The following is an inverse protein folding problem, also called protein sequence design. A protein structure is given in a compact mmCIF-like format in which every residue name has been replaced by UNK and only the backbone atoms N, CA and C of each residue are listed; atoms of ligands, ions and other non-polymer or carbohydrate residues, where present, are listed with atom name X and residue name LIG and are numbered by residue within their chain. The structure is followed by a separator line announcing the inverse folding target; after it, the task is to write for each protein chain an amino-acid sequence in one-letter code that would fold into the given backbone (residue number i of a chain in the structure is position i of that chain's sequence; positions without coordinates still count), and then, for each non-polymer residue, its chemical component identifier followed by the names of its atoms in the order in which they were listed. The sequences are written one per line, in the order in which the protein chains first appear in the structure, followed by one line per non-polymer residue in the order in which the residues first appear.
data_IF_510284444909
#
_entry.id   IF_510284444909
#
_cell.length_a   1.000
_cell.length_b   1.000
_cell.length_c   1.000
_cell.angle_alpha   90.00
_cell.angle_beta   90.00
_cell.angle_gamma   90.00
#
_symmetry.space_group_name_H-M   'P 1'
#
loop_
_entity.id
_entity.type
_entity.pdbx_description
1 polymer ?
#
# COMPACT_ATOMS: atom_id res chain seq x y z
N UNK A 1 -17.85 -0.60 -2.61
CA UNK A 1 -18.09 -1.29 -0.98
C UNK A 1 -19.82 -0.39 -0.61
N UNK A 2 -19.48 0.98 -1.09
CA UNK A 2 -20.88 1.63 -1.00
C UNK A 2 -21.89 0.76 -0.59
N UNK A 3 -22.16 -0.43 -1.72
CA UNK A 3 -23.24 -1.09 -2.01
C UNK A 3 -23.18 -2.31 -1.10
N UNK A 4 -22.35 -2.66 0.20
CA UNK A 4 -22.29 -3.69 0.57
C UNK A 4 -22.06 -3.01 2.41
N UNK A 5 -22.56 -2.41 3.04
CA UNK A 5 -22.01 -1.79 4.45
C UNK A 5 -21.75 -2.97 5.57
N UNK A 6 -22.36 -4.03 4.99
CA UNK A 6 -21.98 -5.15 5.80
C UNK A 6 -20.26 -5.64 5.69
N UNK A 7 -19.71 -5.80 4.62
CA UNK A 7 -18.44 -5.71 4.40
C UNK A 7 -17.39 -4.63 5.06
N UNK A 8 -17.93 -3.52 5.16
CA UNK A 8 -17.24 -2.56 6.03
C UNK A 8 -17.30 -2.98 7.19
N UNK A 9 -18.15 -3.38 7.90
CA UNK A 9 -18.42 -3.65 9.45
C UNK A 9 -17.65 -4.91 9.81
N UNK A 10 -17.20 -6.02 8.85
CA UNK A 10 -16.49 -7.20 8.43
C UNK A 10 -15.03 -6.70 8.23
N UNK A 11 -14.92 -5.90 7.74
CA UNK A 11 -13.20 -5.49 7.19
C UNK A 11 -12.71 -4.50 8.05
N UNK A 12 -13.05 -3.63 9.01
CA UNK A 12 -12.69 -3.29 10.44
C UNK A 12 -12.08 -4.31 10.89
N UNK A 13 -12.90 -5.04 11.59
CA UNK A 13 -12.08 -6.33 12.26
C UNK A 13 -11.41 -7.32 11.68
N UNK A 14 -11.10 -7.61 10.41
CA UNK A 14 -10.23 -8.20 9.76
C UNK A 14 -8.99 -7.28 9.62
N UNK A 15 -9.13 -6.02 9.51
CA UNK A 15 -7.83 -5.30 9.09
C UNK A 15 -7.35 -5.23 10.81
N UNK A 16 -7.71 -5.05 12.22
CA UNK A 16 -7.27 -5.11 13.23
C UNK A 16 -6.65 -6.37 13.41
N UNK A 17 -7.11 -7.53 13.54
CA UNK A 17 -6.49 -8.89 13.32
C UNK A 17 -5.35 -9.05 12.48
N UNK A 18 -5.59 -8.19 11.15
CA UNK A 18 -3.58 -8.26 10.55
C UNK A 18 -3.00 -7.47 11.31
N UNK A 19 -3.27 -6.16 11.41
CA UNK A 19 -2.33 -5.23 12.48
C UNK A 19 -1.61 -6.20 13.57
N UNK A 20 -2.38 -6.81 14.45
CA UNK A 20 -2.10 -7.72 15.70
C UNK A 20 -1.47 -8.65 15.16
N UNK A 21 -1.57 -9.60 14.30
CA UNK A 21 -0.84 -10.51 13.39
C UNK A 21 0.97 -9.93 13.33
N UNK A 22 0.88 -8.92 12.31
CA UNK A 22 2.01 -8.40 12.28
C UNK A 22 2.74 -7.58 13.46
N UNK A 23 1.89 -7.93 14.58
CA UNK A 23 3.00 -7.58 15.87
C UNK A 23 2.78 -6.10 16.21
N UNK A 24 1.75 -4.96 16.05
CA UNK A 24 1.26 -3.93 16.20
C UNK A 24 0.38 -4.59 17.63
N UNK A 25 0.54 -4.41 18.47
CA UNK A 25 0.26 -4.70 19.77
C UNK A 25 -0.25 -3.34 20.39
N UNK A 26 -1.66 -2.61 20.57
CA UNK A 26 -1.96 -1.90 21.53
C UNK A 26 -1.30 -1.85 23.19
N UNK A 27 -1.64 -3.30 23.95
CA UNK A 27 -1.07 -3.63 25.17
C UNK A 27 0.14 -3.77 25.26
N UNK A 28 1.02 -3.61 24.45
CA UNK A 28 2.68 -4.31 24.65
C UNK A 28 3.30 -2.37 23.89
N UNK A 29 2.43 -1.62 22.67
CA UNK A 29 3.75 -0.31 22.05
C UNK A 29 2.55 0.76 22.34
N UNK A 30 2.88 1.87 22.02
CA UNK A 30 2.29 2.88 21.95
C UNK A 30 1.77 2.99 20.91
N UNK A 31 0.83 2.10 20.18
CA UNK A 31 0.24 2.06 18.74
C UNK A 31 -1.13 2.16 19.30
N UNK A 32 -1.63 3.15 18.57
CA UNK A 32 -3.78 3.74 18.63
C UNK A 32 -4.31 2.86 17.32
N UNK A 33 -5.71 2.12 17.19
CA UNK A 33 -6.52 2.02 16.34
C UNK A 33 -7.60 2.73 16.36
N UNK A 34 -7.08 3.55 15.34
CA UNK A 34 -8.48 4.58 15.29
C UNK A 34 -9.55 4.11 13.66
N UNK A 35 -10.91 4.22 14.43
CA UNK A 35 -11.98 3.56 13.86
C UNK A 35 -12.25 5.18 12.80
N UNK A 36 -12.01 5.69 11.50
CA UNK A 36 -12.17 7.09 11.33
C UNK A 36 -13.35 7.69 11.69
N UNK A 37 -14.37 6.95 11.10
CA UNK A 37 -16.22 7.16 11.60
C UNK A 37 -16.29 7.35 13.13
N UNK A 38 -15.46 7.45 13.77
CA UNK A 38 -15.22 7.83 15.00
C UNK A 38 -14.75 9.37 15.42
N UNK A 39 -13.90 9.24 14.46
CA UNK A 39 -13.03 10.63 14.98
C UNK A 39 -14.34 11.96 13.96
N UNK A 40 -14.69 12.50 14.58
CA UNK A 40 -16.26 13.36 13.63
C UNK A 40 -15.30 14.60 13.27
N UNK A 41 -14.13 14.83 14.08
CA UNK A 41 -13.26 15.72 13.87
C UNK A 41 -12.80 16.04 12.10
N UNK A 42 -12.46 14.69 12.01
CA UNK A 42 -11.52 14.44 11.08
C UNK A 42 -12.34 14.95 9.51
N UNK A 43 -14.07 14.90 9.52
CA UNK A 43 -14.50 15.58 8.47
C UNK A 43 -14.80 17.36 8.81
N UNK A 44 -14.50 17.62 9.37
CA UNK A 44 -14.39 18.82 9.91
C UNK A 44 -13.22 19.45 9.58
N UNK A 45 -12.11 18.92 9.91
CA UNK A 45 -11.04 18.96 9.38
C UNK A 45 -10.61 19.02 7.56
N UNK A 46 -11.55 17.92 6.93
CA UNK A 46 -11.77 17.68 5.57
C UNK A 46 -11.95 19.00 5.03
N UNK A 47 -12.84 19.69 5.54
CA UNK A 47 -13.96 20.73 5.09
C UNK A 47 -13.02 22.11 4.85
N UNK A 48 -12.39 22.27 6.06
CA UNK A 48 -11.41 23.38 6.27
C UNK A 48 -10.23 23.22 5.10
N UNK A 49 -9.64 22.01 5.24
CA UNK A 49 -8.52 22.15 3.94
C UNK A 49 -8.63 22.11 3.06
N UNK A 50 -10.19 21.81 2.63
CA UNK A 50 -10.30 22.16 1.20
C UNK A 50 -10.69 23.62 0.96
N UNK A 51 -10.91 24.69 2.04
CA UNK A 51 -11.08 25.93 1.49
C UNK A 51 -9.63 26.33 1.39
N UNK A 52 -8.79 25.91 1.59
CA UNK A 52 -7.20 25.77 1.17
C UNK A 52 -6.41 25.06 0.48
N UNK A 53 -7.29 24.29 -0.50
CA UNK A 53 -7.17 23.21 -1.68
C UNK A 53 -7.43 23.51 -2.71
N UNK A 54 -6.42 24.23 -4.04
CA UNK A 54 -7.03 24.61 -5.38
C UNK A 54 -7.81 23.14 -5.61
N UNK A 55 -8.61 23.23 -6.88
CA UNK A 55 -9.12 22.15 -7.70
C UNK A 55 -8.15 21.51 -8.52
N UNK A 56 -7.15 22.55 -9.00
CA UNK A 56 -5.89 22.38 -10.09
C UNK A 56 -5.55 21.39 -9.55
N UNK A 57 -4.90 21.26 -8.14
CA UNK A 57 -4.01 20.45 -7.58
C UNK A 57 -4.76 19.43 -7.77
N UNK A 58 -6.00 18.57 -7.34
CA UNK A 58 -6.31 17.37 -7.75
C UNK A 58 -6.35 17.04 -8.80
N UNK A 59 -6.86 17.67 -9.77
CA UNK A 59 -6.26 17.54 -11.36
C UNK A 59 -5.30 17.09 -11.89
N UNK A 60 -3.87 17.69 -11.32
CA UNK A 60 -2.54 17.44 -11.45
C UNK A 60 -1.98 16.81 -10.85
N UNK A 61 -2.61 15.92 -10.05
CA UNK A 61 -1.51 14.75 -9.12
C UNK A 61 -2.07 13.20 -9.92
N UNK A 62 -0.59 12.79 -10.35
CA UNK A 62 -0.80 11.74 -11.43
C UNK A 62 -1.67 10.71 -10.72
N UNK A 63 -1.40 10.19 -9.39
CA UNK A 63 -2.21 9.04 -8.80
C UNK A 63 -3.53 9.01 -9.29
N UNK A 64 -4.30 10.56 -9.00
CA UNK A 64 -5.51 10.78 -9.38
C UNK A 64 -6.33 10.58 -10.63
N UNK A 65 -4.87 10.87 -11.78
CA UNK A 65 -5.34 11.25 -12.83
C UNK A 65 -5.46 10.02 -13.62
N UNK A 66 -4.27 8.87 -13.47
CA UNK A 66 -4.45 7.55 -13.53
C UNK A 66 -6.07 6.61 -12.98
N UNK A 67 -5.85 6.64 -12.05
CA UNK A 67 -7.24 5.96 -11.53
C UNK A 67 -9.05 6.65 -12.00
N UNK A 68 -8.90 8.26 -12.75
CA UNK A 68 -10.04 8.62 -13.26
C UNK A 68 -9.78 8.25 -14.48
N UNK A 69 -8.63 8.38 -15.14
CA UNK A 69 -8.81 7.32 -16.84
C UNK A 69 -9.78 6.56 -16.80
N UNK A 70 -8.89 5.18 -15.49
CA UNK A 70 -8.94 4.31 -15.57
C UNK A 70 -11.19 3.77 -15.27
N UNK A 71 -11.42 4.75 -14.41
CA UNK A 71 -13.02 4.50 -13.83
C UNK A 71 -13.87 4.72 -15.09
N UNK A 72 -13.12 6.15 -15.99
CA UNK A 72 -13.82 6.64 -17.33
C UNK A 72 -13.30 5.35 -18.10
N UNK A 73 -12.68 4.34 -18.39
CA UNK A 73 -12.72 3.34 -19.18
C UNK A 73 -13.13 1.96 -18.96
N UNK A 74 -13.76 2.15 -18.01
CA UNK A 74 -14.42 1.25 -16.83
C UNK A 74 -16.05 1.51 -17.45
N UNK A 75 -16.13 2.56 -17.90
CA UNK A 75 -17.72 3.54 -18.07
C UNK A 75 -18.34 3.84 -16.92
N UNK A 76 -17.58 3.84 -15.88
CA UNK A 76 -17.73 4.60 -14.32
C UNK A 76 -17.83 5.87 -14.16
N UNK A 77 -18.94 7.03 -13.72
CA UNK A 77 -18.78 7.82 -13.97
C UNK A 77 -17.61 8.71 -12.77
N UNK A 78 -16.95 9.64 -12.58
CA UNK A 78 -16.00 10.25 -11.50
C UNK A 78 -17.07 11.46 -10.67
N UNK A 79 -17.12 11.12 -9.59
CA UNK A 79 -17.85 11.96 -8.30
C UNK A 79 -17.45 13.33 -7.74
N UNK A 80 -18.30 13.80 -7.30
CA UNK A 80 -17.01 14.93 -6.23
C UNK A 80 -16.49 13.90 -5.02
N UNK A 81 -17.17 12.81 -4.62
CA UNK A 81 -16.62 12.41 -3.71
C UNK A 81 -14.74 12.31 -3.71
N UNK A 82 -14.62 11.05 -5.48
CA UNK A 82 -13.38 10.49 -5.63
C UNK A 82 -12.34 11.85 -6.06
N UNK A 83 -12.98 12.79 -6.59
CA UNK A 83 -11.81 14.13 -6.42
C UNK A 83 -11.55 14.79 -5.18
N UNK A 84 -12.49 14.54 -3.85
CA UNK A 84 -11.73 15.04 -3.02
C UNK A 84 -11.68 14.54 -1.53
N UNK A 85 -11.32 12.70 -2.12
CA UNK A 85 -10.56 11.63 -1.58
C UNK A 85 -8.98 12.39 -0.53
N UNK A 86 -8.66 12.86 -2.05
CA UNK A 86 -7.35 13.68 -1.44
C UNK A 86 -6.99 14.48 -0.29
N UNK A 87 -8.11 15.50 0.03
CA UNK A 87 -8.07 16.50 1.21
C UNK A 87 -8.32 16.10 2.38
N UNK A 88 -9.17 14.56 2.03
CA UNK A 88 -9.87 13.70 3.39
C UNK A 88 -8.59 12.99 3.98
N UNK A 89 -7.96 12.63 2.98
CA UNK A 89 -6.16 11.73 3.17
C UNK A 89 -5.31 12.51 3.65
N UNK A 90 -5.53 13.76 3.38
CA UNK A 90 -4.70 15.17 3.84
C UNK A 90 -5.05 15.30 5.17
N UNK A 91 -6.31 15.04 5.72
CA UNK A 91 -7.07 15.45 7.16
C UNK A 91 -6.57 14.10 7.70
N UNK A 92 -6.73 13.01 7.65
CA UNK A 92 -6.25 11.88 8.26
C UNK A 92 -4.68 11.34 8.50
N UNK A 93 -3.83 12.13 7.58
CA UNK A 93 -2.81 12.08 8.02
C UNK A 93 -2.39 13.15 9.23
N UNK A 94 -2.88 14.62 9.01
CA UNK A 94 -2.67 15.74 9.63
C UNK A 94 -3.32 15.38 10.84
N UNK A 95 -4.25 14.88 11.33
CA UNK A 95 -4.87 14.69 12.41
C UNK A 95 -4.33 14.66 13.68
N UNK A 96 -2.94 13.76 13.22
CA UNK A 96 -2.52 13.74 14.24
C UNK A 96 -0.65 14.27 14.32
N UNK A 97 -1.19 15.61 14.06
CA UNK A 97 -0.06 16.75 14.21
C UNK A 97 0.66 17.01 15.44
N UNK A 98 1.87 16.98 15.61
CA UNK A 98 1.87 17.70 17.31
C UNK A 98 2.12 19.39 17.06
N UNK A 99 1.60 19.89 18.04
CA UNK A 99 1.36 21.75 18.15
C UNK A 99 3.33 21.58 17.76
N UNK A 100 3.51 22.43 16.43
CA UNK A 100 4.72 23.01 15.92
C UNK A 100 5.60 24.03 16.76
N UNK A 101 4.84 24.29 17.94
CA UNK A 101 5.21 24.99 19.37
C UNK A 101 6.12 24.03 20.09
N UNK A 102 5.94 22.57 19.75
CA UNK A 102 5.95 21.37 21.16
C UNK A 102 7.20 20.94 20.23
N UNK A 103 7.02 20.47 18.81
CA UNK A 103 7.85 19.63 17.95
C UNK A 103 8.08 19.83 16.71
N UNK A 104 8.82 20.06 16.24
CA UNK A 104 8.98 20.28 14.71
C UNK A 104 9.32 19.11 14.15
N UNK A 105 9.37 17.85 14.26
CA UNK A 105 9.32 16.18 14.01
C UNK A 105 8.13 16.14 13.13
N UNK A 106 8.84 15.47 11.83
CA UNK A 106 7.65 15.33 10.81
C UNK A 106 6.97 13.98 11.30
N UNK A 107 5.43 14.39 11.02
CA UNK A 107 4.95 13.04 11.03
C UNK A 107 5.45 11.90 9.40
N UNK A 108 6.12 10.78 10.42
CA UNK A 108 6.23 9.74 9.27
C UNK A 108 4.72 9.05 8.75
N UNK A 109 4.88 8.68 7.50
CA UNK A 109 3.77 8.33 6.96
C UNK A 109 4.23 6.77 6.33
N UNK A 110 3.40 5.59 6.56
CA UNK A 110 3.88 4.62 6.27
C UNK A 110 3.18 4.03 4.90
N UNK A 111 4.12 4.02 3.68
CA UNK A 111 3.51 4.40 2.21
C UNK A 111 3.85 3.48 1.47
N UNK A 112 3.06 2.97 0.15
CA UNK A 112 3.79 2.24 -1.12
C UNK A 112 3.94 3.77 -1.94
N UNK A 113 4.77 3.67 -2.51
CA UNK A 113 5.46 4.41 -3.79
C UNK A 113 4.47 5.63 -4.31
N UNK A 114 3.32 4.82 -4.55
CA UNK A 114 2.27 5.33 -5.79
C UNK A 114 1.56 6.26 -4.94
N UNK A 115 1.83 6.39 -3.29
CA UNK A 115 1.43 7.59 -2.48
C UNK A 115 2.03 8.81 -2.14
N UNK A 116 3.46 8.90 -2.68
CA UNK A 116 4.13 9.85 -2.55
C UNK A 116 3.50 11.33 -3.15
N UNK A 117 2.52 11.23 -4.05
CA UNK A 117 2.21 12.56 -4.52
C UNK A 117 1.10 12.95 -3.60
N UNK A 118 0.69 12.26 -2.70
CA UNK A 118 -0.46 12.44 -1.66
C UNK A 118 0.20 12.87 -0.72
N UNK A 119 1.43 12.47 0.23
CA UNK A 119 2.28 12.89 0.75
C UNK A 119 2.62 14.47 0.63
N UNK A 120 3.18 14.47 -0.75
CA UNK A 120 3.18 15.84 -1.31
C UNK A 120 2.14 17.28 -1.28
N UNK A 121 1.16 16.68 -1.85
CA UNK A 121 -0.12 17.25 -1.70
C UNK A 121 -0.64 17.67 -0.24
N UNK A 122 -0.56 16.43 0.96
CA UNK A 122 -0.57 16.68 1.79
C UNK A 122 0.33 18.00 2.58
N UNK A 123 1.81 17.95 2.24
CA UNK A 123 2.32 19.33 2.55
C UNK A 123 2.04 20.45 2.46
N UNK A 124 1.64 20.44 1.03
CA UNK A 124 1.29 21.44 0.17
C UNK A 124 0.20 22.33 0.73
N UNK A 125 -0.85 21.17 0.80
CA UNK A 125 -2.25 21.89 1.60
C UNK A 125 -1.97 22.30 2.86
N UNK A 126 -1.25 21.91 3.87
CA UNK A 126 -0.91 22.28 5.48
C UNK A 126 0.00 23.57 5.42
N UNK A 127 0.84 23.44 4.15
CA UNK A 127 1.75 24.93 4.25
C UNK A 127 0.86 26.26 3.97
N UNK A 128 -0.19 25.96 2.94
CA UNK A 128 -0.81 26.86 2.97
C UNK A 128 -2.19 27.28 3.99
N UNK A 129 -2.57 26.08 4.53
CA UNK A 129 -3.33 26.24 5.67
C UNK A 129 -2.93 27.04 6.77
N UNK A 130 -1.09 26.79 7.16
CA UNK A 130 -0.57 27.36 8.23
C UNK A 130 -0.20 28.77 7.99
N UNK A 131 0.03 29.06 6.14
CA UNK A 131 0.25 30.59 6.35
C UNK A 131 -1.09 31.78 6.74
N UNK A 132 -2.24 30.89 5.86
CA UNK A 132 -3.45 31.51 6.03
C UNK A 132 -3.77 31.50 7.17
N UNK A 133 -4.24 30.60 8.25
CA UNK A 133 -4.50 30.85 9.39
C UNK A 133 -3.67 31.18 10.73
N UNK A 134 -2.84 29.88 11.22
CA UNK A 134 -2.13 29.95 11.70
C UNK A 134 -1.22 28.60 12.06
N UNK A 135 0.19 28.37 12.24
CA UNK A 135 1.23 27.45 12.31
C UNK A 135 0.55 26.25 13.41
N UNK A 136 -0.26 25.56 12.43
CA UNK A 136 -0.69 24.31 12.63
C UNK A 136 -0.39 23.03 12.96
N UNK A 137 0.27 22.78 11.82
CA UNK A 137 0.80 21.00 11.46
C UNK A 137 2.20 21.21 10.92
N UNK A 138 2.96 20.51 11.10
CA UNK A 138 4.61 19.80 10.84
C UNK A 138 4.33 19.14 9.51
N UNK A 139 5.49 19.33 9.11
CA UNK A 139 5.08 18.63 7.56
C UNK A 139 5.31 17.01 8.08
N UNK A 140 5.05 16.58 6.93
CA UNK A 140 4.89 15.18 6.50
C UNK A 140 6.11 14.57 5.45
N UNK A 141 6.26 13.21 5.98
CA UNK A 141 7.65 12.79 5.66
C UNK A 141 7.18 10.92 5.08
N UNK A 142 6.80 10.34 3.58
CA UNK A 142 6.70 9.56 3.19
C UNK A 142 7.73 8.41 3.83
N UNK A 143 7.40 7.00 4.55
CA UNK A 143 8.40 5.69 5.14
C UNK A 143 8.05 5.29 4.12
N UNK A 144 8.89 4.85 2.82
CA UNK A 144 8.49 3.64 1.93
C UNK A 144 9.70 2.71 2.49
N UNK A 145 9.15 1.31 2.34
CA UNK A 145 9.41 -0.06 2.53
C UNK A 145 10.60 -0.07 1.32
N UNK A 146 11.66 -0.83 1.64
CA UNK A 146 12.39 -1.61 0.73
C UNK A 146 11.96 -2.57 -0.51
N UNK A 147 10.85 -2.93 0.13
CA UNK A 147 9.73 -4.08 -0.73
C UNK A 147 8.94 -3.03 -1.93
N UNK A 148 9.44 -3.12 -2.68
CA UNK A 148 8.02 -2.54 -4.23
C UNK A 148 6.90 -3.15 -4.30
N UNK A 149 6.32 -2.72 -4.89
CA UNK A 149 5.16 -3.49 -5.70
C UNK A 149 5.24 -4.49 -5.67
N UNK A 150 4.49 -5.42 -5.02
CA UNK A 150 4.63 -7.03 -5.44
C UNK A 150 3.60 -7.50 -6.60
N UNK A 151 4.36 -8.25 -7.10
CA UNK A 151 3.59 -8.74 -8.65
C UNK A 151 2.50 -10.07 -8.54
N UNK A 152 1.52 -10.59 -9.11
CA UNK A 152 0.29 -11.39 -8.47
C UNK A 152 1.35 -13.01 -8.74
N UNK A 153 1.29 -13.88 -7.87
CA UNK A 153 1.57 -14.93 -7.90
C UNK A 153 1.76 -15.63 -9.36
N UNK A 154 0.56 -15.05 -10.40
CA UNK A 154 0.65 -15.81 -11.72
C UNK A 154 1.73 -14.87 -12.75
N UNK A 155 2.43 -14.06 -12.16
CA UNK A 155 3.63 -13.40 -12.98
C UNK A 155 3.38 -12.65 -13.62
N UNK A 156 2.35 -12.07 -14.59
CA UNK A 156 1.23 -11.55 -15.18
C UNK A 156 1.02 -10.33 -15.22
N UNK A 157 0.19 -10.28 -13.92
CA UNK A 157 -0.34 -8.63 -13.76
C UNK A 157 0.19 -8.27 -11.97
N UNK A 158 -0.61 -7.45 -11.49
CA UNK A 158 -0.76 -6.68 -10.14
C UNK A 158 -1.73 -8.03 -9.20
N UNK A 159 -1.42 -8.15 -8.02
CA UNK A 159 -1.62 -9.18 -7.14
C UNK A 159 -3.33 -8.19 -7.84
N UNK A 160 -4.69 -9.08 -7.23
CA UNK A 160 -6.11 -8.34 -7.58
C UNK A 160 -6.56 -9.61 -6.88
N UNK A 161 -7.96 -9.25 -5.95
CA UNK A 161 -8.94 -10.30 -5.56
C UNK A 161 -9.43 -10.89 -6.75
N UNK A 162 -9.82 -10.31 -8.09
CA UNK A 162 -10.67 -10.42 -8.83
C UNK A 162 -9.72 -11.57 -9.66
N UNK A 163 -8.45 -11.51 -9.71
CA UNK A 163 -7.80 -12.65 -10.42
C UNK A 163 -7.43 -13.44 -9.84
N UNK A 164 -7.44 -13.79 -8.27
CA UNK A 164 -7.25 -15.09 -7.41
C UNK A 164 -5.84 -15.34 -7.87
N UNK A 165 -4.88 -14.31 -7.40
CA UNK A 165 -3.37 -14.26 -7.41
C UNK A 165 -2.56 -13.42 -6.80
N UNK A 166 -3.19 -13.06 -5.60
CA UNK A 166 -3.16 -12.87 -3.94
C UNK A 166 -2.83 -13.67 -2.89
N UNK A 167 -2.21 -13.06 -2.53
CA UNK A 167 -1.77 -14.52 -0.69
C UNK A 167 -2.30 -13.29 -0.09
N UNK A 168 -3.13 -13.87 1.07
CA UNK A 168 -3.71 -12.92 2.28
C UNK A 168 -3.49 -13.51 3.25
N UNK A 169 -3.06 -12.15 3.97
CA UNK A 169 -2.22 -12.54 5.73
C UNK A 169 -3.40 -12.84 5.92
N UNK A 170 -4.80 -13.24 6.17
CA UNK A 170 -5.63 -14.55 6.58
C UNK A 170 -5.38 -15.74 6.07
N UNK A 171 -4.83 -16.01 5.36
CA UNK A 171 -4.74 -17.32 4.53
C UNK A 171 -4.31 -18.56 5.34
N UNK A 172 -4.69 -19.80 5.75
CA UNK A 172 -3.97 -20.49 6.40
C UNK A 172 -2.63 -21.53 5.38
N UNK A 173 -2.07 -21.83 6.38
CA UNK A 173 -0.39 -22.57 5.76
C UNK A 173 -0.60 -23.00 4.85
N UNK A 174 -1.77 -24.50 4.62
CA UNK A 174 -2.56 -25.43 3.17
C UNK A 174 -2.52 -24.17 2.13
N UNK A 175 -3.49 -23.05 2.48
CA UNK A 175 -3.77 -22.17 1.13
C UNK A 175 -2.10 -21.21 0.24
N UNK A 176 -1.48 -21.15 1.38
CA UNK A 176 -0.38 -20.20 1.11
C UNK A 176 0.34 -21.27 0.70
N UNK A 177 0.97 -22.61 0.78
CA UNK A 177 1.41 -23.48 0.66
C UNK A 177 1.30 -23.89 -1.14
N UNK A 178 -0.18 -24.03 -1.15
CA UNK A 178 -0.48 -24.00 -2.76
C UNK A 178 -0.23 -23.02 -3.46
N UNK A 179 -0.59 -21.49 -3.02
CA UNK A 179 -0.40 -20.97 -3.91
C UNK A 179 1.13 -20.64 -4.31
N UNK A 180 1.68 -20.72 -3.25
CA UNK A 180 3.26 -20.91 -3.86
C UNK A 180 3.75 -22.26 -4.77
N UNK A 181 3.26 -23.08 -4.47
CA UNK A 181 3.23 -24.06 -5.11
C UNK A 181 2.95 -24.18 -6.84
N UNK A 182 1.58 -23.18 -7.19
CA UNK A 182 1.16 -22.59 -8.14
C UNK A 182 1.92 -21.66 -8.64
N UNK A 183 2.63 -21.18 -7.97
CA UNK A 183 3.13 -20.01 -8.69
C UNK A 183 3.80 -19.44 -9.94
N UNK A 184 4.02 -18.75 -10.89
CA UNK A 184 4.27 -18.79 -12.07
C UNK A 184 5.79 -19.70 -11.95
N UNK A 185 5.94 -20.17 -13.16
CA UNK A 185 7.54 -21.04 -13.81
C UNK A 185 7.58 -20.46 -14.94
N UNK A 186 8.53 -20.51 -14.98
CA UNK A 186 9.55 -20.06 -15.83
C UNK A 186 9.27 -20.33 -17.39
N UNK A 187 8.73 -20.55 -18.58
CA UNK A 187 7.93 -21.34 -19.38
C UNK A 187 9.34 -21.91 -20.20
N UNK A 188 10.71 -20.85 -20.38
CA UNK A 188 11.59 -21.43 -20.74
C UNK A 188 12.50 -22.75 -20.23
N UNK A 189 12.05 -22.85 -19.46
CA UNK A 189 12.60 -24.27 -18.58
C UNK A 189 11.45 -25.13 -18.78
N UNK A 190 11.71 -26.16 -19.43
CA UNK A 190 11.53 -27.02 -20.20
C UNK A 190 12.22 -28.60 -18.98
N UNK A 191 12.61 -28.63 -18.96
CA UNK A 191 13.43 -29.57 -17.80
C UNK A 191 14.23 -28.85 -16.87
N UNK A 192 14.37 -29.56 -15.45
CA UNK A 192 14.39 -29.04 -14.09
C UNK A 192 15.88 -28.55 -14.33
N UNK A 193 16.63 -28.90 -15.61
CA UNK A 193 18.49 -28.08 -15.46
C UNK A 193 18.09 -27.48 -16.06
N UNK A 194 17.33 -26.77 -16.78
CA UNK A 194 17.25 -25.82 -17.97
C UNK A 194 17.97 -24.33 -17.04
N UNK A 195 18.52 -23.31 -17.67
CA UNK A 195 18.65 -22.30 -17.08
C UNK A 195 17.63 -21.51 -16.96
N UNK A 196 16.96 -20.69 -16.05
CA UNK A 196 16.28 -19.64 -15.37
C UNK A 196 16.61 -18.34 -15.46
N UNK A 197 15.63 -17.60 -15.73
CA UNK A 197 15.46 -16.11 -15.48
C UNK A 197 14.87 -15.77 -14.48
N UNK A 198 15.94 -14.74 -13.58
CA UNK A 198 15.55 -14.41 -12.26
C UNK A 198 14.53 -12.86 -12.73
N UNK A 199 15.48 -12.29 -13.15
CA UNK A 199 14.78 -11.12 -13.25
C UNK A 199 13.27 -10.78 -13.74
N UNK A 200 12.15 -10.03 -12.67
CA UNK A 200 10.86 -10.41 -13.16
C UNK A 200 10.40 -11.48 -13.11
N UNK A 201 11.04 -12.28 -12.52
CA UNK A 201 10.18 -13.84 -12.16
C UNK A 201 9.54 -13.65 -10.13
N UNK A 202 8.40 -13.83 -10.48
CA UNK A 202 7.52 -13.49 -9.20
C UNK A 202 8.39 -14.72 -8.04
N UNK A 203 8.51 -15.81 -7.83
CA UNK A 203 8.71 -16.24 -6.91
C UNK A 203 10.09 -15.76 -6.18
N UNK A 204 11.44 -15.42 -7.01
CA UNK A 204 12.54 -14.81 -6.52
C UNK A 204 12.34 -13.13 -6.05
N UNK A 205 11.05 -12.44 -6.32
CA UNK A 205 10.30 -11.31 -5.77
C UNK A 205 10.17 -11.44 -4.77
N UNK A 206 9.03 -12.41 -4.81
CA UNK A 206 8.46 -12.79 -2.97
C UNK A 206 10.06 -13.09 -1.97
N UNK A 207 10.83 -13.82 -2.92
CA UNK A 207 12.26 -14.60 -1.63
C UNK A 207 13.33 -12.89 -1.70
N UNK A 208 13.06 -11.91 -2.27
CA UNK A 208 13.55 -10.45 -2.07
C UNK A 208 13.08 -10.21 -1.41
N UNK A 209 11.59 -9.91 -1.25
CA UNK A 209 10.76 -9.68 -0.02
C UNK A 209 10.53 -10.08 1.42
N UNK A 210 10.23 -11.45 1.28
CA UNK A 210 9.84 -12.11 2.46
C UNK A 210 10.80 -12.71 3.07
N UNK A 211 11.87 -13.61 2.19
CA UNK A 211 13.08 -14.43 3.08
C UNK A 211 14.25 -13.44 3.64
N UNK A 212 14.39 -13.84 4.89
CA UNK A 212 15.06 -12.91 6.13
C UNK A 212 16.80 -13.68 5.83
N UNK A 213 16.96 -14.45 5.36
CA UNK A 213 17.92 -15.13 4.76
C UNK A 213 18.76 -14.82 3.10
N UNK A 214 19.25 -13.60 3.10
CA UNK A 214 19.64 -13.23 2.00
C UNK A 214 20.99 -13.78 1.44
N UNK A 215 21.73 -14.63 2.10
CA UNK A 215 22.83 -15.48 1.00
C UNK A 215 22.24 -16.95 0.66
N UNK A 216 20.76 -17.33 1.09
CA UNK A 216 20.16 -18.45 0.72
C UNK A 216 19.55 -18.00 -0.28
N UNK A 217 18.92 -16.39 -0.51
CA UNK A 217 18.54 -16.24 -1.44
C UNK A 217 19.34 -16.13 -2.73
N UNK A 218 20.50 -15.36 -2.41
CA UNK A 218 21.61 -15.32 -2.91
C UNK A 218 21.88 -16.82 -4.07
N UNK A 219 21.99 -17.71 -3.20
CA UNK A 219 22.45 -19.23 -3.78
C UNK A 219 21.88 -19.00 -4.77
N UNK A 220 20.15 -19.15 -4.57
CA UNK A 220 19.08 -19.95 -4.94
C UNK A 220 19.28 -18.75 -6.19
N UNK A 221 19.40 -18.12 -6.52
CA UNK A 221 19.37 -17.16 -7.68
C UNK A 221 20.97 -17.62 -8.73
N UNK A 222 21.54 -17.84 -8.55
CA UNK A 222 23.06 -18.53 -8.83
C UNK A 222 22.93 -19.46 -9.31
N UNK A 223 22.30 -20.31 -8.68
CA UNK A 223 21.82 -21.94 -9.20
C UNK A 223 20.37 -22.06 -9.96
N UNK A 224 20.08 -21.24 -9.74
CA UNK A 224 18.73 -21.29 -10.66
C UNK A 224 19.15 -20.54 -12.37
N UNK A 225 19.87 -19.47 -12.28
CA UNK A 225 20.84 -19.03 -13.96
C UNK A 225 21.40 -20.17 -13.70
N UNK A 226 22.08 -20.86 -13.61
CA UNK A 226 22.75 -22.31 -13.53
C UNK A 226 21.96 -23.54 -14.25
N UNK A 227 20.88 -23.23 -14.11
CA UNK A 227 20.04 -24.84 -14.04
C UNK A 227 20.52 -25.59 -13.25
N UNK A 228 20.64 -25.34 -11.90
CA UNK A 228 21.17 -26.59 -11.11
C UNK A 228 20.13 -26.66 -9.77
N UNK A 229 19.05 -25.93 -9.93
CA UNK A 229 18.25 -25.94 -8.89
C UNK A 229 16.80 -26.19 -9.59
N UNK A 230 16.18 -26.88 -9.21
CA UNK A 230 14.15 -26.93 -9.81
C UNK A 230 13.42 -25.47 -8.82
N UNK A 231 12.57 -25.77 -10.08
CA UNK A 231 11.40 -24.60 -9.70
C UNK A 231 10.72 -24.91 -8.40
N UNK A 232 10.89 -26.34 -8.00
CA UNK A 232 10.35 -27.20 -7.11
C UNK A 232 10.99 -26.93 -5.94
N UNK A 233 12.17 -26.78 -5.73
CA UNK A 233 12.99 -26.46 -4.89
C UNK A 233 12.87 -24.71 -4.43
N UNK A 234 13.47 -24.15 -5.43
CA UNK A 234 13.01 -22.54 -5.17
C UNK A 234 11.94 -22.22 -5.14
N UNK A 235 10.41 -22.68 -4.66
CA UNK A 235 8.79 -22.47 -4.39
C UNK A 235 9.05 -23.06 -3.07
#
# INVERSE_FOLDING_TARGET
HADNPKLIQESVREVVLDFLAVGLDPAKQNVHFVLQSAVRELTELTVYLSMVTPFSWMESNPTIRSEREMLLSQGKSVTTGFMYYPVSQAADILFVSPDPKESKEPILVPVGEDQIPHIRDTNNISSVFNKTYAPTFVRCEALVGDVGRLVGTDGRSKMSKSLNNAIYLKDDEETVAKMIKNMFTDPKRIHPNDPGTVEGNPVFIYHDAFNPNKEEVADLKERYVKGTVSDVEVK
#
